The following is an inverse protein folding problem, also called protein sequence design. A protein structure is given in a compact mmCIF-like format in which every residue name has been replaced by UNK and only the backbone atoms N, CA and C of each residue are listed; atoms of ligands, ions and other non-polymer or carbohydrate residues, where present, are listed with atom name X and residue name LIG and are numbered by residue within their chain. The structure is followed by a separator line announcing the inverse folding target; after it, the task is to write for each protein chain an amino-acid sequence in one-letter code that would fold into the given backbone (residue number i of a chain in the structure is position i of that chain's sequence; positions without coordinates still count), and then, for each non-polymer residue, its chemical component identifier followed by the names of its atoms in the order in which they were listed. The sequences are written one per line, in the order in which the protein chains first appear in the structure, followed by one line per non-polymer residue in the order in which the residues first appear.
data_IF_769879862003
#
_entry.id   IF_769879862003
#
_cell.length_a   1.000
_cell.length_b   1.000
_cell.length_c   1.000
_cell.angle_alpha   90.00
_cell.angle_beta   90.00
_cell.angle_gamma   90.00
#
_symmetry.space_group_name_H-M   'P 1'
#
loop_
_entity.id
_entity.type
_entity.pdbx_description
1 polymer ?
#
# COMPACT_ATOMS: atom_id res chain seq x y z
N UNK A 1 -7.40 -15.77 -6.70
CA UNK A 1 -7.72 -14.67 -5.44
C UNK A 1 -9.00 -14.59 -5.45
N UNK A 2 -9.88 -14.83 -6.50
CA UNK A 2 -11.62 -14.77 -6.27
C UNK A 2 -12.35 -16.29 -5.21
N UNK A 3 -11.68 -16.99 -4.83
CA UNK A 3 -12.33 -17.39 -3.61
C UNK A 3 -12.03 -16.51 -1.88
N UNK A 4 -10.76 -16.32 -2.19
CA UNK A 4 -10.47 -14.99 -0.62
C UNK A 4 -11.12 -13.84 -1.01
N UNK A 5 -11.15 -12.85 -1.69
CA UNK A 5 -11.68 -12.42 -2.10
C UNK A 5 -13.22 -12.37 -1.73
N UNK A 6 -13.97 -13.10 -2.33
CA UNK A 6 -15.46 -13.48 -1.97
C UNK A 6 -15.93 -14.07 -0.24
N UNK A 7 -14.74 -14.76 0.14
CA UNK A 7 -15.18 -15.14 1.59
C UNK A 7 -14.83 -14.02 2.53
N UNK A 8 -13.84 -12.93 2.15
CA UNK A 8 -13.51 -11.83 3.20
C UNK A 8 -14.91 -10.89 2.98
N UNK A 9 -15.17 -10.97 1.41
CA UNK A 9 -16.58 -10.03 1.56
C UNK A 9 -17.82 -10.41 2.29
N UNK A 10 -18.70 -11.63 1.78
CA UNK A 10 -18.86 -11.98 3.20
C UNK A 10 -18.76 -12.09 4.65
N UNK A 11 -17.80 -12.20 4.75
CA UNK A 11 -17.66 -12.14 6.35
C UNK A 11 -17.69 -10.98 6.34
N UNK A 12 -16.98 -9.94 6.05
CA UNK A 12 -17.50 -8.31 5.95
C UNK A 12 -18.42 -8.05 6.25
N UNK A 13 -19.04 -8.40 5.42
CA UNK A 13 -21.07 -8.10 5.33
C UNK A 13 -21.83 -8.27 6.12
N UNK A 14 -21.50 -10.37 6.79
CA UNK A 14 -21.81 -10.48 8.24
C UNK A 14 -21.63 -9.59 9.69
N UNK A 15 -19.99 -9.35 9.48
CA UNK A 15 -19.57 -8.83 10.42
C UNK A 15 -19.84 -7.42 10.84
N UNK A 16 -20.13 -6.92 9.77
CA UNK A 16 -20.65 -5.11 9.76
C UNK A 16 -21.90 -4.31 9.03
N UNK A 17 -22.24 -5.63 8.17
CA UNK A 17 -23.70 -4.91 7.98
C UNK A 17 -23.49 -4.88 6.50
N UNK A 18 -24.57 -4.72 5.71
CA UNK A 18 -24.36 -4.32 3.92
C UNK A 18 -23.85 -3.24 3.77
N UNK A 19 -24.15 -2.46 4.69
CA UNK A 19 -24.11 -0.95 4.30
C UNK A 19 -22.33 -0.20 4.79
N UNK A 20 -21.48 -1.24 5.24
CA UNK A 20 -20.18 -1.25 5.74
C UNK A 20 -19.38 -0.61 4.84
N UNK A 21 -18.64 0.36 4.56
CA UNK A 21 -17.62 0.58 3.59
C UNK A 21 -15.92 -0.49 3.87
N UNK A 22 -16.20 -0.93 2.78
CA UNK A 22 -14.89 -1.84 2.38
C UNK A 22 -14.56 -1.32 1.77
N UNK A 23 -12.92 -1.32 2.26
CA UNK A 23 -11.71 -0.60 1.72
C UNK A 23 -10.47 -2.16 1.99
N UNK A 24 -10.30 -1.55 0.82
CA UNK A 24 -8.87 -2.49 0.12
C UNK A 24 -7.79 -2.35 0.26
N UNK A 25 -6.62 -1.80 0.77
CA UNK A 25 -5.51 -1.19 0.65
C UNK A 25 -4.36 -2.12 -0.53
N UNK A 26 -4.02 -1.99 -1.86
CA UNK A 26 -2.98 -2.42 -2.50
C UNK A 26 -1.51 -1.79 -0.96
N UNK A 27 -0.61 -2.83 -1.95
CA UNK A 27 0.82 -3.06 -0.90
C UNK A 27 1.84 -2.69 -1.48
N UNK A 28 2.48 -1.10 -0.76
CA UNK A 28 3.50 -0.52 -1.29
C UNK A 28 5.05 -1.68 -0.93
N UNK A 29 5.66 -1.46 -1.91
CA UNK A 29 7.22 -2.52 -1.89
C UNK A 29 7.77 -1.53 -0.75
N UNK A 30 9.19 -2.15 -0.02
CA UNK A 30 10.20 -1.81 0.62
C UNK A 30 11.21 -1.18 -0.74
N UNK A 31 12.40 -0.38 -0.08
CA UNK A 31 13.66 0.26 -0.87
C UNK A 31 14.39 -0.37 -0.63
N UNK A 32 15.72 -0.66 -1.97
CA UNK A 32 16.88 -1.43 -1.60
C UNK A 32 17.88 -0.65 -0.82
N UNK A 33 18.69 -1.13 -0.73
CA UNK A 33 19.86 -0.71 0.61
C UNK A 33 19.88 0.52 0.59
N UNK A 34 20.22 1.78 1.46
CA UNK A 34 20.16 3.20 2.16
C UNK A 34 18.91 4.09 2.03
N UNK A 35 17.38 3.16 2.43
CA UNK A 35 16.37 3.92 2.57
C UNK A 35 16.26 4.82 3.56
N UNK A 36 17.21 5.83 3.93
CA UNK A 36 17.00 6.72 4.85
C UNK A 36 16.88 8.08 4.57
N UNK A 37 16.49 9.24 5.56
CA UNK A 37 16.64 10.33 5.25
C UNK A 37 17.84 11.41 5.55
N UNK A 38 18.71 10.24 5.87
CA UNK A 38 20.56 10.70 5.72
C UNK A 38 21.02 10.77 4.03
N UNK A 39 19.88 9.49 2.91
CA UNK A 39 20.30 9.02 1.84
C UNK A 39 19.17 10.60 1.10
N UNK A 40 18.08 10.40 1.61
CA UNK A 40 17.22 10.70 0.60
C UNK A 40 16.24 12.29 1.64
N UNK A 41 15.71 13.29 0.95
CA UNK A 41 15.31 14.40 1.34
C UNK A 41 14.15 14.25 1.22
N UNK A 42 13.36 13.25 0.68
CA UNK A 42 11.84 13.33 -0.44
C UNK A 42 11.69 12.69 -1.01
N UNK A 43 10.41 12.61 -1.97
CA UNK A 43 10.28 11.79 -2.66
C UNK A 43 11.35 11.73 -3.50
N UNK A 44 11.39 10.54 -4.43
CA UNK A 44 12.10 10.14 -5.95
C UNK A 44 11.39 10.15 -6.79
N UNK A 45 11.61 10.73 -7.72
CA UNK A 45 11.32 10.26 -9.16
C UNK A 45 11.30 8.65 -9.65
N UNK A 46 10.06 8.41 -10.64
CA UNK A 46 9.08 6.82 -10.69
C UNK A 46 10.96 6.15 -10.67
N UNK A 47 11.66 6.21 -11.95
CA UNK A 47 12.74 5.56 -12.63
C UNK A 47 13.40 5.47 -11.08
N UNK A 48 13.97 5.93 -10.66
CA UNK A 48 14.73 5.76 -9.15
C UNK A 48 14.09 5.37 -8.36
N UNK A 49 12.85 5.02 -8.21
CA UNK A 49 11.98 4.71 -7.21
C UNK A 49 11.78 3.16 -7.85
N UNK A 50 11.93 2.60 -8.96
CA UNK A 50 11.87 1.58 -9.42
C UNK A 50 12.92 0.74 -9.42
N UNK A 51 14.18 1.56 -9.29
CA UNK A 51 15.88 0.87 -9.39
C UNK A 51 15.66 0.68 -8.14
N UNK A 52 15.20 1.89 -7.19
CA UNK A 52 15.28 1.23 -5.91
C UNK A 52 15.40 -0.03 -4.91
N UNK A 53 13.28 -0.26 -5.56
CA UNK A 53 12.90 -1.39 -5.28
C UNK A 53 13.53 -3.19 -5.98
N UNK A 54 13.98 -2.89 -7.34
CA UNK A 54 14.55 -3.66 -7.86
C UNK A 54 15.82 -4.46 -7.31
N UNK A 55 16.69 -3.39 -6.10
CA UNK A 55 17.64 -3.60 -5.81
C UNK A 55 17.85 -4.09 -3.96
N UNK A 56 16.03 -4.21 -4.28
CA UNK A 56 16.32 -4.99 -2.81
C UNK A 56 15.95 -6.45 -2.52
N UNK A 57 15.73 -6.71 -1.46
CA UNK A 57 16.23 -8.27 -0.91
C UNK A 57 15.23 -9.38 -2.12
N UNK A 58 15.82 -10.32 -2.98
CA UNK A 58 15.14 -10.82 -3.68
C UNK A 58 13.98 -11.96 -3.24
N UNK A 59 14.36 -12.42 -1.43
CA UNK A 59 13.52 -13.22 -1.12
C UNK A 59 11.80 -12.83 -0.58
N UNK A 60 11.81 -11.23 -0.99
CA UNK A 60 10.58 -10.88 -1.11
C UNK A 60 9.78 -9.93 -1.94
N UNK A 61 10.59 -10.04 -3.08
CA UNK A 61 10.02 -10.25 -4.05
C UNK A 61 9.33 -8.73 -4.38
N UNK A 62 9.87 -7.35 -3.96
CA UNK A 62 8.60 -6.27 -3.84
C UNK A 62 9.09 -5.61 -5.14
N UNK A 63 9.70 -6.01 -6.28
CA UNK A 63 9.34 -5.89 -8.06
C UNK A 63 8.02 -6.44 -8.31
N UNK A 64 7.61 -7.14 -7.69
CA UNK A 64 6.63 -8.24 -8.35
C UNK A 64 4.92 -7.46 -7.51
N UNK A 65 5.35 -6.34 -6.78
CA UNK A 65 4.18 -6.13 -5.90
C UNK A 65 3.09 -5.23 -7.46
N UNK A 66 3.28 -4.24 -8.36
CA UNK A 66 2.82 -4.46 -9.08
C UNK A 66 1.95 -5.16 -9.64
N UNK A 67 2.50 -6.27 -9.99
CA UNK A 67 1.50 -7.58 -10.84
C UNK A 67 0.32 -8.41 -9.18
N UNK A 68 1.13 -8.16 -7.79
CA UNK A 68 0.55 -8.33 -7.00
C UNK A 68 -1.04 -7.94 -7.25
N UNK A 69 -0.58 -6.15 -6.97
CA UNK A 69 -1.67 -5.09 -6.83
C UNK A 69 -2.85 -5.40 -7.78
N UNK A 70 -2.52 -5.89 -9.11
CA UNK A 70 -2.88 -6.01 -10.26
C UNK A 70 -4.55 -7.29 -10.17
N UNK A 71 -3.64 -8.18 -9.24
CA UNK A 71 -4.78 -9.67 -9.10
C UNK A 71 -5.34 -9.17 -7.74
N UNK A 72 -4.78 -8.36 -6.64
CA UNK A 72 -5.83 -7.72 -5.79
C UNK A 72 -6.84 -7.04 -6.16
N UNK A 73 -7.12 -6.03 -7.35
CA UNK A 73 -7.33 -5.14 -7.79
C UNK A 73 -8.57 -6.07 -8.75
N UNK A 74 -8.24 -6.77 -9.59
CA UNK A 74 -9.02 -8.05 -9.76
C UNK A 74 -10.07 -8.74 -9.13
N UNK A 75 -9.36 -9.34 -7.88
CA UNK A 75 -10.15 -10.09 -7.02
C UNK A 75 -11.48 -9.10 -6.51
N UNK A 76 -10.92 -7.89 -6.00
CA UNK A 76 -12.07 -6.96 -5.15
C UNK A 76 -12.61 -6.04 -5.68
N UNK A 77 -12.32 -5.35 -6.61
CA UNK A 77 -12.66 -4.14 -7.87
C UNK A 77 -13.75 -4.93 -9.18
N UNK A 78 -12.79 -5.53 -9.34
CA UNK A 78 -13.59 -6.20 -10.48
C UNK A 78 -15.33 -6.49 -10.66
N UNK A 79 -16.02 -6.90 -9.47
CA UNK A 79 -17.25 -6.92 -9.51
C UNK A 79 -17.82 -5.34 -8.26
N UNK A 80 -18.36 -4.88 -9.21
CA UNK A 80 -18.89 -3.67 -8.77
C UNK A 80 -19.82 -3.43 -7.97
N UNK A 81 -20.34 -4.90 -7.58
CA UNK A 81 -21.98 -5.11 -6.88
C UNK A 81 -21.22 -5.34 -5.11
N UNK A 82 -20.22 -5.94 -5.15
CA UNK A 82 -19.28 -6.11 -4.14
C UNK A 82 -19.16 -5.03 -3.37
N UNK A 83 -18.68 -3.80 -3.63
CA UNK A 83 -19.01 -2.74 -2.62
C UNK A 83 -17.72 -1.87 -2.68
N UNK A 84 -16.48 -2.91 -2.63
CA UNK A 84 -15.10 -2.29 -2.79
C UNK A 84 -14.68 -1.00 -3.15
N UNK A 85 -13.90 -0.61 -2.25
CA UNK A 85 -12.71 0.91 -2.69
C UNK A 85 -11.51 0.23 -2.54
N UNK A 86 -10.71 1.44 -3.45
CA UNK A 86 -9.16 0.62 -3.19
C UNK A 86 -8.87 2.07 -2.10
N UNK A 87 -7.69 1.47 -1.33
CA UNK A 87 -6.91 2.85 -0.50
C UNK A 87 -5.80 2.95 -1.43
N UNK A 88 -5.22 3.49 -2.18
CA UNK A 88 -3.67 3.58 -2.91
C UNK A 88 -2.71 4.23 -1.86
N UNK A 89 -2.55 2.91 -1.86
CA UNK A 89 -0.85 3.09 -0.94
C UNK A 89 0.60 3.34 -1.37
N UNK A 90 0.20 2.20 -2.79
CA UNK A 90 1.43 1.54 -3.74
C UNK A 90 1.61 3.12 -4.26
N UNK A 91 1.17 3.79 -4.99
CA UNK A 91 1.60 4.72 -5.78
C UNK A 91 2.35 6.23 -5.12
N UNK A 92 1.83 6.75 -3.94
CA UNK A 92 2.35 7.68 -3.38
C UNK A 92 4.03 7.46 -2.72
N UNK A 93 3.85 5.85 -2.34
CA UNK A 93 5.35 5.40 -1.27
C UNK A 93 6.17 4.65 -1.90
N UNK A 94 5.69 4.62 -3.18
CA UNK A 94 6.81 3.97 -3.50
C UNK A 94 7.45 5.11 -4.39
N UNK A 95 7.43 6.08 -4.07
CA UNK A 95 8.13 7.19 -4.21
C UNK A 95 9.20 8.13 -3.08
N UNK A 96 8.66 7.36 -1.88
CA UNK A 96 9.38 7.54 -0.91
C UNK A 96 10.40 6.97 -0.01
N UNK A 97 11.74 6.26 -0.62
CA UNK A 97 12.71 5.78 -0.21
C UNK A 97 12.93 6.52 1.15
N UNK A 98 13.04 7.95 1.74
CA UNK A 98 12.67 8.59 2.69
C UNK A 98 12.09 8.01 4.18
N UNK A 99 12.36 8.31 5.06
CA UNK A 99 11.99 8.11 6.39
C UNK A 99 11.42 6.17 6.64
N UNK A 100 12.18 5.71 6.08
CA UNK A 100 12.43 4.43 6.50
C UNK A 100 13.01 3.87 7.81
N UNK A 101 12.94 3.26 8.53
CA UNK A 101 13.76 3.51 9.85
C UNK A 101 15.18 3.12 9.44
N UNK A 102 15.83 2.03 8.29
CA UNK A 102 17.10 2.00 7.77
C UNK A 102 17.94 1.42 8.75
N UNK A 103 19.43 1.54 8.68
CA UNK A 103 19.79 0.85 9.25
C UNK A 103 21.52 0.87 8.75
N UNK A 104 22.93 0.64 9.40
CA UNK A 104 24.14 0.55 8.36
C UNK A 104 24.18 -1.20 8.46
N UNK A 105 24.30 -2.08 9.21
CA UNK A 105 24.18 -3.60 8.96
C UNK A 105 23.42 -4.33 8.47
N UNK A 106 22.23 -3.73 8.85
CA UNK A 106 20.98 -4.68 8.23
C UNK A 106 19.76 -3.43 8.37
N UNK A 107 19.75 -2.83 7.28
CA UNK A 107 18.45 -2.04 7.15
C UNK A 107 17.24 -1.97 7.41
N UNK A 108 16.50 -1.81 7.71
CA UNK A 108 15.22 -1.58 8.10
C UNK A 108 14.36 -0.94 6.80
N UNK A 109 14.16 -1.46 5.49
CA UNK A 109 13.70 -0.52 4.32
C UNK A 109 12.44 -0.96 3.94
N UNK A 110 11.48 -1.82 4.76
CA UNK A 110 10.78 -1.68 4.76
C UNK A 110 9.15 -0.74 5.34
N UNK A 111 9.47 -0.94 6.65
CA UNK A 111 8.85 -0.09 7.64
C UNK A 111 9.22 1.62 7.34
N UNK A 112 8.15 2.24 8.05
CA UNK A 112 8.81 3.83 7.98
C UNK A 112 8.54 4.41 9.48
N UNK A 113 9.16 5.57 9.81
CA UNK A 113 9.10 6.18 11.04
C UNK A 113 7.52 7.30 10.66
N UNK A 114 7.56 6.88 12.08
CA UNK A 114 5.95 8.54 12.62
C UNK A 114 6.51 9.23 13.37
N UNK A 115 6.22 10.51 12.67
CA UNK A 115 5.11 10.98 11.26
C UNK A 115 6.29 10.72 10.22
N UNK A 116 5.57 10.45 8.92
CA UNK A 116 6.39 10.00 7.74
C UNK A 116 4.86 9.41 6.27
N UNK A 117 5.79 9.04 5.50
CA UNK A 117 4.69 8.27 4.56
C UNK A 117 3.36 7.85 4.69
N UNK A 118 3.68 7.06 5.38
CA UNK A 118 2.52 6.51 6.08
C UNK A 118 0.71 7.20 6.87
N UNK A 119 1.24 8.52 6.97
CA UNK A 119 0.52 9.75 7.40
C UNK A 119 -0.08 9.89 6.04
N UNK A 120 0.31 9.76 5.01
CA UNK A 120 -0.29 9.99 3.78
C UNK A 120 -1.49 8.51 3.70
N UNK A 121 -1.92 7.31 4.06
CA UNK A 121 -2.57 6.29 4.21
C UNK A 121 -3.52 6.75 4.84
N UNK A 122 -3.46 7.68 6.25
CA UNK A 122 -4.26 8.13 6.78
C UNK A 122 -5.03 9.17 6.70
N UNK A 123 -4.36 9.94 5.88
CA UNK A 123 -5.76 11.04 5.01
C UNK A 123 -6.22 10.50 3.92
N UNK A 124 -5.92 9.34 3.46
CA UNK A 124 -6.81 9.03 2.07
C UNK A 124 -8.07 8.32 3.07
N UNK A 125 -7.56 7.15 3.79
CA UNK A 125 -8.29 6.57 4.61
C UNK A 125 -9.79 7.80 5.46
N UNK A 126 -8.97 8.73 5.99
CA UNK A 126 -10.30 9.86 6.74
C UNK A 126 -10.87 10.23 5.24
N UNK A 127 -10.18 10.74 4.18
CA UNK A 127 -11.19 11.01 3.08
C UNK A 127 -12.11 10.26 2.63
N UNK A 128 -11.89 8.88 2.44
CA UNK A 128 -12.56 8.23 2.09
C UNK A 128 -14.10 7.63 2.81
N UNK A 129 -13.79 8.34 4.29
CA UNK A 129 -14.87 8.18 5.17
C UNK A 129 -15.46 9.54 4.91
N UNK A 130 -14.86 10.39 5.30
CA UNK A 130 -16.05 11.75 5.12
C UNK A 130 -16.63 11.62 3.59
N UNK A 131 -16.28 11.11 2.78
CA UNK A 131 -16.85 11.20 1.34
C UNK A 131 -18.32 10.13 1.86
N UNK A 132 -18.01 9.20 2.11
CA UNK A 132 -19.14 8.45 2.73
C UNK A 132 -20.12 9.07 3.80
N UNK A 133 -20.10 9.69 5.04
CA UNK A 133 -20.60 10.58 5.86
C UNK A 133 -21.58 11.49 5.03
N UNK A 134 -21.23 11.98 4.31
CA UNK A 134 -21.66 13.15 3.20
C UNK A 134 -22.90 12.67 1.79
N UNK A 135 -23.29 10.66 2.24
CA UNK A 135 -24.04 10.37 1.07
C UNK A 135 -25.65 10.03 2.04
#
# INVERSE_FOLDING_TARGET
METASKEITASMKRLHGDDALLIVRNTPPGHGVTCTERTFDGPVDVDTAIDLVASGPHQYQWGRFPEYNAILEEAFLGNATDGWKELDAYTPTLLRPDFHLGGDENPDCLHYCIPGPIDHWVRLLYSMLLAKGHQ
#
